data_IF_756024804342
#
_entry.id   IF_756024804342
#
_cell.length_a   1.000
_cell.length_b   1.000
_cell.length_c   1.000
_cell.angle_alpha   90.00
_cell.angle_beta   90.00
_cell.angle_gamma   90.00
#
_symmetry.space_group_name_H-M   'P 1'
#
loop_
_entity.id
_entity.type
_entity.pdbx_description
1 polymer ?
#
# COMPACT_ATOMS: atom_id res chain seq x y z
N UNK A 1 -15.11 -2.64 5.34
CA UNK A 1 -14.57 -1.74 5.80
C UNK A 1 -13.41 -1.03 4.63
N UNK A 2 -13.10 -0.24 4.29
CA UNK A 2 -12.09 0.18 3.84
C UNK A 2 -10.80 1.36 4.27
N UNK A 3 -9.70 1.11 3.67
CA UNK A 3 -8.83 1.41 4.25
C UNK A 3 -8.37 2.63 3.52
N UNK A 4 -7.59 3.97 3.79
CA UNK A 4 -7.35 4.80 2.84
C UNK A 4 -5.75 5.24 2.92
N UNK A 5 -4.78 4.35 2.68
CA UNK A 5 -3.30 4.70 3.22
C UNK A 5 -2.28 4.93 2.35
N UNK A 6 -2.98 6.59 1.98
CA UNK A 6 -2.08 7.53 1.04
C UNK A 6 -0.62 7.85 1.35
N UNK A 7 0.17 8.34 0.64
CA UNK A 7 1.39 8.52 0.36
C UNK A 7 1.59 9.88 0.87
N UNK A 8 3.06 10.54 0.88
CA UNK A 8 2.11 12.25 0.98
C UNK A 8 3.24 12.58 -0.29
N UNK A 9 2.92 14.06 -0.48
CA UNK A 9 3.46 14.83 -1.25
C UNK A 9 2.35 15.42 -2.10
N UNK A 10 2.57 15.80 -3.25
CA UNK A 10 1.65 16.64 -4.21
C UNK A 10 1.07 15.57 -5.30
N UNK A 11 1.35 14.66 -5.14
CA UNK A 11 0.51 12.88 -6.00
C UNK A 11 -0.01 12.55 -4.87
N UNK A 12 -0.14 12.77 -3.82
CA UNK A 12 -0.72 11.97 -2.46
C UNK A 12 -2.76 12.18 -2.83
N UNK A 13 -3.09 11.32 -2.00
CA UNK A 13 -4.83 11.42 -2.70
C UNK A 13 -5.31 12.09 -1.66
N UNK A 14 -4.69 12.61 -0.56
CA UNK A 14 -5.27 13.55 0.20
C UNK A 14 -4.66 15.37 -1.12
N UNK A 15 -3.76 14.93 -0.91
CA UNK A 15 -3.06 16.34 -1.58
C UNK A 15 -4.35 16.53 -3.32
N UNK A 16 -4.94 15.47 -3.69
CA UNK A 16 -5.39 15.67 -4.91
C UNK A 16 -6.98 15.90 -4.57
N UNK A 17 -7.59 14.69 -3.38
CA UNK A 17 -9.18 14.60 -3.20
C UNK A 17 -9.56 15.71 -1.98
N UNK A 18 -8.35 15.56 -1.18
CA UNK A 18 -8.45 16.46 -0.14
C UNK A 18 -9.47 15.34 0.67
N UNK A 19 -10.25 15.84 1.58
CA UNK A 19 -11.93 15.13 2.35
C UNK A 19 -12.45 14.63 1.45
N UNK A 20 -12.74 15.23 -0.08
CA UNK A 20 -13.71 14.53 -0.80
C UNK A 20 -14.00 12.72 -1.04
N UNK A 21 -12.76 12.38 -0.39
CA UNK A 21 -12.69 10.57 -0.74
C UNK A 21 -13.51 10.10 0.10
N UNK A 22 -13.17 10.65 1.57
CA UNK A 22 -13.71 10.33 3.13
C UNK A 22 -15.47 10.44 3.08
N UNK A 23 -15.75 11.56 2.25
CA UNK A 23 -17.45 11.70 2.24
C UNK A 23 -17.89 10.94 1.41
N UNK A 24 -17.31 10.12 0.33
CA UNK A 24 -17.83 9.31 -0.46
C UNK A 24 -17.70 7.80 -0.46
N UNK A 25 -16.67 7.35 0.77
CA UNK A 25 -16.26 6.56 1.06
C UNK A 25 -17.90 6.04 2.55
N UNK A 26 -17.99 7.47 2.90
CA UNK A 26 -18.66 7.32 4.34
C UNK A 26 -20.61 7.32 3.70
N UNK A 27 -20.40 8.16 2.89
CA UNK A 27 -21.82 8.26 1.72
C UNK A 27 -22.23 6.93 1.52
N UNK A 28 -21.33 5.92 0.88
CA UNK A 28 -21.68 4.39 0.86
C UNK A 28 -21.85 3.38 1.52
N UNK A 29 -22.09 3.81 3.02
CA UNK A 29 -21.92 3.21 4.18
C UNK A 29 -20.74 2.50 4.42
N UNK A 30 -19.36 2.40 4.32
CA UNK A 30 -18.55 2.01 4.80
C UNK A 30 -18.08 2.58 5.95
N UNK A 31 -17.38 1.22 6.85
CA UNK A 31 -16.69 2.10 7.95
C UNK A 31 -15.10 2.08 7.50
N UNK A 32 -14.71 3.66 7.46
CA UNK A 32 -13.08 4.06 6.78
C UNK A 32 -11.94 4.24 7.99
N UNK A 33 -11.12 3.19 7.43
CA UNK A 33 -10.06 3.81 8.40
C UNK A 33 -9.31 4.84 7.35
N UNK A 34 -8.40 5.67 8.20
CA UNK A 34 -7.46 6.65 7.68
C UNK A 34 -6.30 6.14 8.23
N UNK A 35 -5.21 6.22 7.40
CA UNK A 35 -3.70 5.54 7.78
C UNK A 35 -2.82 6.60 6.91
N UNK A 36 -2.43 7.53 6.96
CA UNK A 36 -1.66 8.63 6.15
C UNK A 36 -0.30 8.34 6.44
N UNK A 37 0.44 8.28 5.23
CA UNK A 37 1.88 7.56 5.55
C UNK A 37 2.76 8.65 6.88
N UNK A 38 3.77 8.12 7.66
CA UNK A 38 3.83 8.89 8.80
C UNK A 38 4.60 10.72 8.62
N UNK A 39 4.68 10.72 7.23
CA UNK A 39 5.83 11.58 7.09
C UNK A 39 4.68 12.81 6.73
N UNK A 40 3.74 12.26 5.79
CA UNK A 40 2.23 13.48 6.42
C UNK A 40 2.22 14.26 7.36
N UNK A 41 2.41 13.49 8.81
CA UNK A 41 1.94 14.38 9.98
C UNK A 41 3.00 15.32 10.24
N UNK A 42 4.52 14.85 9.40
CA UNK A 42 5.64 16.21 9.59
C UNK A 42 5.28 17.23 9.13
N UNK A 43 5.55 16.72 7.43
CA UNK A 43 5.44 17.68 6.32
C UNK A 43 3.65 18.16 6.36
N UNK A 44 3.04 17.54 6.22
CA UNK A 44 1.71 18.36 5.62
C UNK A 44 0.72 18.32 6.77
N UNK A 45 1.40 18.72 7.85
CA UNK A 45 0.77 19.25 9.47
C UNK A 45 -0.25 19.83 9.16
N UNK A 46 -0.81 21.11 8.47
CA UNK A 46 -1.83 21.70 7.94
C UNK A 46 -3.24 20.95 7.61
N UNK A 47 -2.42 20.17 6.35
CA UNK A 47 -3.44 19.51 5.72
C UNK A 47 -4.32 18.23 7.09
N UNK A 48 -3.40 17.65 7.30
CA UNK A 48 -4.05 16.18 8.42
C UNK A 48 -3.96 17.33 9.45
N UNK A 49 -4.15 18.03 9.99
CA UNK A 49 -4.95 18.69 10.93
C UNK A 49 -6.05 19.64 10.62
N UNK A 50 -6.23 19.57 9.80
CA UNK A 50 -7.76 20.22 8.74
C UNK A 50 -8.58 18.96 8.92
N UNK A 51 -7.94 17.86 7.87
CA UNK A 51 -8.75 16.76 7.36
C UNK A 51 -9.14 16.11 9.16
N UNK A 52 -8.68 15.78 10.40
CA UNK A 52 -9.08 15.53 11.15
C UNK A 52 -10.11 16.38 11.96
N UNK A 53 -9.55 17.79 12.11
CA UNK A 53 -11.09 18.45 12.19
C UNK A 53 -12.04 18.66 12.03
N UNK A 54 -12.23 18.19 10.50
CA UNK A 54 -13.30 17.87 9.60
C UNK A 54 -14.03 17.08 9.53
N UNK A 55 -13.37 15.42 10.01
CA UNK A 55 -13.65 14.41 9.80
C UNK A 55 -12.96 13.75 11.25
N UNK A 56 -13.50 13.88 12.49
CA UNK A 56 -13.26 13.76 13.57
C UNK A 56 -13.65 11.76 13.39
N UNK A 57 -13.25 11.05 14.85
CA UNK A 57 -13.25 9.71 14.59
C UNK A 57 -14.82 9.42 15.23
N UNK A 58 -15.08 8.53 14.45
CA UNK A 58 -16.94 8.13 14.89
C UNK A 58 -17.16 6.58 14.74
N UNK A 59 -17.82 6.04 14.78
CA UNK A 59 -18.36 4.88 14.63
C UNK A 59 -18.10 3.98 12.98
N UNK A 60 -17.86 5.23 12.24
CA UNK A 60 -17.80 4.43 10.81
C UNK A 60 -15.94 5.92 10.62
N UNK A 61 -15.70 6.32 11.68
CA UNK A 61 -14.37 6.52 10.83
C UNK A 61 -13.14 6.64 12.16
N UNK A 62 -12.18 5.93 11.36
CA UNK A 62 -11.46 5.56 12.80
C UNK A 62 -9.37 6.41 11.69
N UNK A 63 -9.23 7.26 12.67
CA UNK A 63 -7.32 7.76 12.22
C UNK A 63 -6.79 6.71 12.93
N UNK A 64 -6.17 5.83 12.55
CA UNK A 64 -5.17 4.77 12.30
C UNK A 64 -3.62 5.48 12.33
N UNK A 65 -2.84 5.34 13.21
CA UNK A 65 -1.53 5.97 14.10
C UNK A 65 -0.50 4.69 14.34
N UNK A 66 -1.02 3.12 14.52
CA UNK A 66 -0.37 2.50 15.00
C UNK A 66 0.98 2.44 13.94
N UNK A 67 1.96 2.06 15.03
CA UNK A 67 3.43 1.97 14.55
C UNK A 67 3.83 0.69 13.27
N UNK A 68 2.72 -0.65 13.73
CA UNK A 68 2.90 -1.14 13.24
C UNK A 68 1.43 -1.38 12.49
N UNK A 69 1.37 -1.90 11.25
CA UNK A 69 0.25 -1.98 9.99
C UNK A 69 -0.48 -3.24 10.24
N UNK A 70 0.32 -4.36 10.86
CA UNK A 70 -0.67 -5.88 10.35
C UNK A 70 -1.72 -5.91 11.03
N UNK A 71 -2.02 -5.42 11.82
CA UNK A 71 -3.59 -5.54 12.55
C UNK A 71 -5.19 -4.83 11.39
N UNK A 72 -4.17 -3.51 11.03
CA UNK A 72 -5.33 -2.43 10.05
C UNK A 72 -5.04 -2.93 8.76
N UNK A 73 -3.89 -3.71 7.94
CA UNK A 73 -4.08 -4.25 6.62
C UNK A 73 -5.40 -5.71 6.78
N UNK A 74 -5.02 -6.56 8.26
CA UNK A 74 -5.46 -7.55 8.11
C UNK A 74 -7.13 -7.46 8.15
N UNK A 75 -7.31 -6.38 9.24
CA UNK A 75 -9.14 -6.23 9.22
C UNK A 75 -9.32 -5.14 8.12
N UNK A 76 -8.96 -5.07 7.69
CA UNK A 76 -9.97 -3.80 6.19
C UNK A 76 -10.03 -4.78 5.29
N UNK A 77 -11.30 -4.57 4.03
CA UNK A 77 -11.31 -5.66 3.28
C UNK A 77 -10.99 -5.09 2.32
N UNK A 78 -11.02 -3.71 1.60
CA UNK A 78 -10.04 -2.87 0.59
C UNK A 78 -9.22 -1.82 1.23
N UNK A 79 -8.50 -1.86 0.04
CA UNK A 79 -7.21 -0.57 0.75
C UNK A 79 -7.41 0.60 -0.67
N UNK A 80 -7.64 1.67 -0.30
CA UNK A 80 -7.42 3.10 -1.31
C UNK A 80 -5.91 3.61 -1.16
N UNK A 81 -5.18 3.36 -2.00
CA UNK A 81 -3.75 3.85 -2.15
C UNK A 81 -3.63 4.57 -2.97
N UNK A 82 -2.02 5.19 -3.36
CA UNK A 82 -1.79 5.76 -4.80
C UNK A 82 -1.04 4.94 -5.35
N UNK A 83 0.20 4.94 -5.23
CA UNK A 83 1.65 4.56 -5.68
C UNK A 83 2.69 3.78 -4.18
N UNK A 84 2.23 4.05 -2.91
CA UNK A 84 2.78 3.30 -1.80
C UNK A 84 2.97 1.96 -2.20
N UNK A 85 4.06 1.80 -1.05
CA UNK A 85 4.64 -0.15 -1.29
C UNK A 85 3.69 -1.17 -0.51
N UNK A 86 2.96 -0.20 0.61
CA UNK A 86 1.94 -1.24 1.04
C UNK A 86 0.76 -1.55 0.00
N UNK A 87 0.49 -1.15 -0.69
CA UNK A 87 -0.59 -2.41 -1.95
C UNK A 87 -0.05 -3.36 -2.10
N UNK A 88 1.30 -4.13 -1.68
CA UNK A 88 1.84 -5.16 -2.07
C UNK A 88 1.83 -5.79 -0.85
N UNK A 89 1.76 -5.00 0.34
CA UNK A 89 1.66 -5.91 1.49
C UNK A 89 0.06 -6.23 2.24
N UNK A 90 -0.79 -5.51 1.49
CA UNK A 90 -1.76 -5.59 1.58
C UNK A 90 -2.61 -6.49 0.74
N UNK A 91 -2.31 -6.60 -0.82
CA UNK A 91 -2.63 -6.86 -1.28
C UNK A 91 -1.91 -8.55 -1.71
N UNK A 92 -0.70 -8.90 -1.32
CA UNK A 92 0.51 -10.21 -1.87
C UNK A 92 0.10 -11.08 -0.43
N UNK A 93 0.24 -10.25 0.46
CA UNK A 93 -0.01 -10.90 2.03
C UNK A 93 -1.57 -10.89 2.72
N UNK A 94 -2.16 -10.17 2.49
CA UNK A 94 -3.76 -10.33 3.12
C UNK A 94 -4.70 -10.48 1.89
N UNK A 95 -4.43 -11.14 0.73
CA UNK A 95 -4.99 -11.70 -0.42
C UNK A 95 -6.54 -10.85 -0.85
N UNK A 96 -5.99 -9.28 -0.72
CA UNK A 96 -7.21 -8.42 -0.66
C UNK A 96 -7.06 -7.22 -1.93
N UNK A 97 -8.22 -6.60 -2.48
CA UNK A 97 -7.76 -5.86 -3.68
C UNK A 97 -7.74 -4.39 -3.27
N UNK A 98 -7.38 -3.66 -4.37
CA UNK A 98 -7.11 -2.41 -4.14
C UNK A 98 -7.54 -1.31 -5.24
N UNK A 99 -7.76 -0.10 -4.17
CA UNK A 99 -7.95 0.96 -5.58
C UNK A 99 -7.20 1.74 -5.44
N UNK A 100 -6.33 2.36 -6.83
CA UNK A 100 -5.00 3.07 -6.52
C UNK A 100 -5.79 4.57 -7.36
N UNK A 101 -4.74 5.26 -6.75
CA UNK A 101 -5.37 6.98 -7.57
C UNK A 101 -4.63 6.82 -8.36
N UNK A 102 -4.81 7.28 -9.60
CA UNK A 102 -3.84 7.87 -10.72
C UNK A 102 -3.40 9.29 -10.11
N UNK A 103 -2.40 9.33 -9.62
CA UNK A 103 -1.88 10.61 -9.14
C UNK A 103 -0.72 11.08 -10.25
N UNK A 104 -0.80 10.76 -11.57
CA UNK A 104 0.43 11.49 -12.59
C UNK A 104 1.90 10.91 -11.88
N UNK A 105 2.00 9.29 -11.79
CA UNK A 105 3.27 9.16 -11.13
C UNK A 105 5.02 9.97 -11.77
N UNK A 106 5.60 11.12 -10.74
CA UNK A 106 6.58 11.43 -11.26
C UNK A 106 7.86 10.48 -10.47
N UNK A 107 8.61 9.87 -11.49
CA UNK A 107 9.77 8.93 -10.80
C UNK A 107 10.81 10.57 -11.10
N UNK A 108 11.00 11.49 -10.88
CA UNK A 108 11.96 12.30 -10.80
C UNK A 108 12.45 12.27 -8.72
N UNK A 109 11.68 12.43 -8.07
CA UNK A 109 12.10 11.82 -6.96
C UNK A 109 12.75 10.15 -6.48
N UNK A 110 12.61 9.39 -7.31
CA UNK A 110 12.73 8.06 -6.63
C UNK A 110 13.98 7.55 -7.17
N UNK A 111 14.52 6.47 -6.56
CA UNK A 111 15.83 6.04 -7.42
C UNK A 111 15.58 5.11 -8.57
N UNK A 112 14.50 4.51 -8.79
CA UNK A 112 13.94 4.36 -10.22
C UNK A 112 13.90 5.40 -11.30
N UNK A 113 14.36 6.95 -11.22
CA UNK A 113 14.28 7.66 -11.69
C UNK A 113 15.17 7.74 -13.37
N UNK A 114 15.86 6.78 -13.48
CA UNK A 114 17.06 6.48 -14.26
C UNK A 114 17.02 5.35 -15.20
N UNK A 115 15.84 4.25 -14.69
CA UNK A 115 15.29 3.30 -15.30
C UNK A 115 14.69 3.36 -16.37
N UNK A 116 14.64 3.00 -18.04
CA UNK A 116 14.26 3.93 -19.15
C UNK A 116 13.23 2.02 -19.37
N UNK A 117 12.97 1.38 -18.33
CA UNK A 117 12.00 -0.02 -18.29
C UNK A 117 10.82 0.41 -18.29
N UNK A 118 9.41 -0.13 -18.26
CA UNK A 118 8.18 -0.01 -17.52
C UNK A 118 8.54 -0.87 -16.23
N UNK A 119 7.85 -0.42 -15.22
CA UNK A 119 7.78 -0.35 -13.62
C UNK A 119 6.63 -2.07 -13.69
N UNK A 120 7.37 -2.84 -13.20
CA UNK A 120 6.34 -4.07 -13.04
C UNK A 120 5.08 -3.72 -12.22
N UNK A 121 5.28 -2.48 -10.92
CA UNK A 121 4.09 -1.49 -10.73
C UNK A 121 3.00 -1.23 -11.47
N UNK A 122 3.21 -0.56 -12.43
CA UNK A 122 1.81 0.05 -13.62
C UNK A 122 1.63 -0.99 -14.31
N UNK A 123 2.27 -2.68 -14.38
CA UNK A 123 2.13 -3.93 -15.68
C UNK A 123 0.82 -4.00 -14.59
N UNK A 124 1.15 -4.29 -13.08
CA UNK A 124 0.29 -5.05 -12.10
C UNK A 124 -0.94 -4.40 -11.56
N UNK A 125 -0.95 -3.09 -11.57
CA UNK A 125 -1.80 -2.57 -10.43
C UNK A 125 -3.44 -3.28 -11.79
N UNK A 126 -3.27 -2.81 -12.46
CA UNK A 126 -4.74 -3.22 -13.03
C UNK A 126 -5.54 -4.34 -13.26
N UNK A 127 -4.23 -5.13 -12.65
CA UNK A 127 -4.86 -6.60 -12.79
C UNK A 127 -5.80 -6.77 -11.21
N UNK A 128 -4.73 -6.08 -10.17
CA UNK A 128 -5.01 -6.84 -8.92
C UNK A 128 -6.11 -5.61 -8.54
N UNK A 129 -5.99 -4.39 -8.99
CA UNK A 129 -7.19 -2.68 -8.47
C UNK A 129 -7.86 -2.31 -9.64
N UNK A 130 -8.31 -1.50 -9.27
CA UNK A 130 -9.02 -0.43 -10.05
C UNK A 130 -8.66 1.19 -10.50
N UNK A 131 -8.28 1.44 -11.23
CA UNK A 131 -7.99 2.91 -11.29
C UNK A 131 -8.77 4.03 -10.41
N UNK A 132 -8.64 4.63 -10.08
CA UNK A 132 -9.21 6.31 -9.17
C UNK A 132 -8.59 7.37 -9.93
N UNK A 133 -9.51 8.05 -11.06
CA UNK A 133 -9.26 9.13 -11.42
C UNK A 133 -10.52 10.20 -11.09
N UNK A 134 -10.09 12.03 -11.54
CA UNK A 134 -10.97 12.40 -11.34
C UNK A 134 -12.36 12.21 -11.76
N UNK A 135 -12.16 11.80 -13.56
CA UNK A 135 -13.45 11.44 -14.12
C UNK A 135 -14.51 10.46 -13.56
N UNK A 136 -13.80 9.31 -12.79
CA UNK A 136 -14.97 8.40 -11.94
C UNK A 136 -14.98 8.62 -10.83
N UNK A 137 -14.56 9.39 -10.51
CA UNK A 137 -14.38 9.67 -8.93
C UNK A 137 -15.69 9.65 -7.94
N UNK A 138 -16.91 9.90 -8.41
CA UNK A 138 -18.10 9.83 -8.44
C UNK A 138 -18.68 8.34 -8.51
N UNK A 139 -18.02 7.55 -8.81
CA UNK A 139 -18.33 6.00 -8.69
C UNK A 139 -17.71 5.29 -7.93
N UNK A 140 -17.05 5.98 -7.18
CA UNK A 140 -15.83 5.01 -5.95
C UNK A 140 -16.68 4.17 -5.46
N UNK A 141 -17.83 4.59 -4.97
CA UNK A 141 -18.48 3.74 -4.16
C UNK A 141 -19.10 2.49 -4.92
N UNK A 142 -18.99 2.04 -6.18
CA UNK A 142 -19.05 0.79 -6.88
C UNK A 142 -18.22 0.17 -7.28
N UNK A 143 -16.91 1.17 -7.42
CA UNK A 143 -15.36 0.62 -7.32
C UNK A 143 -15.19 -0.52 -6.02
N UNK A 144 -15.97 0.10 -4.88
CA UNK A 144 -15.87 -0.81 -4.18
C UNK A 144 -15.63 -2.29 -4.19
N UNK A 145 -17.29 -2.15 -4.75
CA UNK A 145 -17.99 -3.36 -4.65
C UNK A 145 -17.41 -3.90 -6.16
N UNK A 146 -17.41 -4.01 -7.11
CA UNK A 146 -16.19 -4.21 -8.24
C UNK A 146 -15.04 -5.00 -7.72
N UNK A 147 -14.33 -4.18 -6.65
CA UNK A 147 -13.09 -4.79 -6.14
C UNK A 147 -13.08 -5.58 -5.57
N UNK A 148 -14.01 -6.15 -4.71
CA UNK A 148 -14.51 -6.91 -3.91
C UNK A 148 -15.06 -8.68 -4.64
N UNK A 149 -15.67 -8.19 -5.15
CA UNK A 149 -16.71 -9.09 -6.09
C UNK A 149 -16.46 -9.86 -7.22
N UNK A 150 -15.69 -8.75 -8.11
CA UNK A 150 -15.07 -9.66 -9.60
C UNK A 150 -13.56 -10.10 -9.25
N UNK A 151 -14.19 -12.11 -9.93
CA UNK A 151 -13.24 -12.39 -9.50
C UNK A 151 -11.63 -12.30 -10.05
N UNK A 152 -11.53 -11.40 -11.11
CA UNK A 152 -10.32 -10.90 -12.36
C UNK A 152 -9.25 -10.85 -11.38
N UNK A 153 -9.79 -9.83 -9.95
CA UNK A 153 -8.70 -9.32 -9.25
C UNK A 153 -7.92 -10.09 -8.72
N UNK A 154 -8.66 -11.12 -7.93
CA UNK A 154 -8.22 -12.52 -7.67
C UNK A 154 -7.71 -13.00 -7.82
N UNK A 155 -7.44 -13.45 -9.44
CA UNK A 155 -6.84 -13.71 -10.52
C UNK A 155 -5.44 -12.82 -10.84
N UNK A 156 -6.00 -11.74 -10.54
CA UNK A 156 -4.54 -10.72 -10.66
C UNK A 156 -3.72 -10.81 -9.49
N UNK A 157 -4.46 -10.87 -8.01
CA UNK A 157 -3.02 -10.91 -6.89
C UNK A 157 -2.66 -12.61 -7.10
N UNK A 158 -3.20 -13.31 -7.81
CA UNK A 158 -2.37 -15.23 -7.80
C UNK A 158 -1.45 -14.69 -8.90
N UNK A 159 -1.72 -14.40 -10.13
CA UNK A 159 -0.72 -13.70 -11.04
C UNK A 159 0.37 -13.24 -10.36
N UNK A 160 0.13 -11.74 -9.27
CA UNK A 160 1.45 -11.33 -8.80
C UNK A 160 2.24 -11.84 -7.52
N UNK A 161 1.75 -12.48 -7.03
CA UNK A 161 2.59 -13.66 -6.08
C UNK A 161 2.93 -14.78 -6.96
N UNK A 162 2.73 -15.01 -7.66
CA UNK A 162 3.24 -16.48 -8.58
C UNK A 162 4.74 -15.87 -9.29
N UNK A 163 4.71 -14.37 -9.45
CA UNK A 163 5.63 -13.33 -10.48
C UNK A 163 7.17 -13.11 -9.35
N UNK A 164 6.50 -12.78 -7.70
CA UNK A 164 7.07 -12.25 -6.55
C UNK A 164 7.48 -13.07 -5.57
N UNK A 165 6.84 -13.73 -5.11
CA UNK A 165 6.71 -14.89 -4.30
C UNK A 165 7.91 -16.06 -4.38
N UNK A 166 9.05 -16.04 -3.93
CA UNK A 166 10.03 -16.96 -3.93
C UNK A 166 10.01 -17.43 -2.91
N UNK A 167 9.70 -18.90 -2.60
CA UNK A 167 10.06 -19.88 -1.49
C UNK A 167 8.97 -19.30 -0.21
N UNK A 168 7.63 -19.17 -1.03
CA UNK A 168 6.38 -19.10 0.38
C UNK A 168 6.70 -19.68 1.78
N UNK A 169 6.59 -18.91 2.92
CA UNK A 169 6.91 -19.23 4.27
C UNK A 169 8.33 -19.63 4.35
N UNK A 170 9.63 -19.33 3.24
CA UNK A 170 10.38 -20.62 3.87
C UNK A 170 11.96 -18.94 3.91
N UNK A 171 11.34 -17.64 3.56
CA UNK A 171 11.73 -16.40 4.08
C UNK A 171 12.86 -16.35 5.18
N UNK A 172 12.13 -16.82 6.48
CA UNK A 172 13.08 -16.57 7.66
C UNK A 172 14.05 -17.30 7.90
N UNK A 173 13.90 -18.64 7.47
CA UNK A 173 14.71 -20.06 8.02
C UNK A 173 16.03 -19.86 6.60
N UNK A 174 15.52 -19.68 5.74
CA UNK A 174 16.39 -19.02 4.33
C UNK A 174 17.65 -17.95 4.48
N UNK A 175 17.18 -16.92 5.24
CA UNK A 175 17.77 -15.40 5.53
C UNK A 175 18.46 -16.43 7.06
N UNK A 176 18.36 -17.12 7.94
CA UNK A 176 18.70 -17.58 9.02
C UNK A 176 20.16 -18.36 8.45
N UNK A 177 19.45 -19.62 7.53
CA UNK A 177 20.33 -20.11 7.51
C UNK A 177 21.94 -19.87 6.33
N UNK A 178 21.44 -18.92 5.50
CA UNK A 178 22.52 -17.83 4.64
C UNK A 178 23.35 -17.17 6.04
N UNK A 179 23.15 -16.34 6.80
CA UNK A 179 23.70 -15.41 8.04
C UNK A 179 24.58 -16.60 8.42
N UNK A 180 23.79 -17.73 9.43
CA UNK A 180 24.69 -18.47 9.77
C UNK A 180 26.06 -19.41 9.05
N UNK A 181 25.59 -19.69 7.61
CA UNK A 181 26.48 -20.00 7.08
C UNK A 181 27.89 -19.16 6.83
N UNK A 182 27.01 -17.92 6.12
CA UNK A 182 27.88 -16.75 5.98
C UNK A 182 29.10 -16.25 7.35
N UNK A 183 28.79 -16.24 8.54
CA UNK A 183 29.22 -16.03 9.25
C UNK A 183 30.17 -16.93 9.26
N UNK A 184 30.16 -17.99 9.19
CA UNK A 184 31.16 -19.75 9.50
C UNK A 184 32.27 -19.18 8.48
N UNK A 185 31.78 -19.23 7.14
CA UNK A 185 33.05 -19.10 6.10
C UNK A 185 33.68 -17.73 6.91
N UNK A 186 32.98 -16.53 7.21
CA UNK A 186 33.82 -15.30 7.61
C UNK A 186 34.83 -15.68 8.17
N UNK A 187 34.79 -16.27 9.37
CA UNK A 187 35.64 -16.70 10.81
C UNK A 187 36.24 -17.83 10.43
N UNK A 188 35.91 -18.61 9.61
CA UNK A 188 37.43 -19.91 9.40
C UNK A 188 38.43 -18.95 8.50
N UNK A 189 37.57 -18.10 7.40
CA UNK A 189 39.02 -17.10 6.47
C UNK A 189 40.05 -16.60 7.39
N UNK A 190 39.05 -16.10 8.88
CA UNK A 190 40.27 -15.18 9.81
C UNK A 190 40.96 -16.29 10.46
N UNK A 191 40.85 -17.55 11.33
CA UNK A 191 41.48 -18.00 12.17
C UNK A 191 42.48 -18.82 10.76
N UNK A 192 42.75 -18.75 9.49
CA UNK A 192 43.63 -19.47 8.58
C UNK A 192 44.30 -18.32 8.85
N UNK A 193 44.13 -16.72 8.92
CA UNK A 193 44.88 -15.58 8.91
C UNK A 193 45.72 -15.08 9.40
N UNK A 194 46.03 -15.56 10.87
CA UNK A 194 46.37 -14.98 11.78
C UNK A 194 47.35 -16.05 12.46
N UNK A 195 48.71 -15.67 12.53
CA UNK A 195 49.72 -16.69 12.41
C UNK A 195 49.84 -17.39 13.86
#
# INVERSE_FOLDING_TARGET
TVLIAPSWGPSAIFSKYGGKIIDKLLAGGYHVIIRPHPQSYKSEKDMIDKLMAAYPDSEDLEWNRDNDNFDVLRRADLLVSDFSGVIFDFTLVFDKPVIYADTKFDKSPYDCWWLDTPYWTFEILPQIGQQLTEDNFDTLGDMVQQCLTDPKYAQGRDTARAQTWVYPGEGAVRAADYLEQKMKELTATHEEKEP
#
